data_IF_071039773434
#
_entry.id   IF_071039773434
#
_cell.length_a   1.000
_cell.length_b   1.000
_cell.length_c   1.000
_cell.angle_alpha   90.00
_cell.angle_beta   90.00
_cell.angle_gamma   90.00
#
_symmetry.space_group_name_H-M   'P 1'
#
loop_
_entity.id
_entity.type
_entity.pdbx_description
1 polymer ?
#
# COMPACT_ATOMS: atom_id res chain seq x y z
N UNK A 1 2.10 -5.96 10.75
CA UNK A 1 2.99 -5.87 11.70
C UNK A 1 2.73 -7.27 12.98
N UNK A 2 2.38 -8.53 12.57
CA UNK A 2 2.21 -9.57 13.56
C UNK A 2 1.18 -9.68 15.15
N UNK A 3 0.53 -8.95 14.87
CA UNK A 3 -0.61 -8.78 15.88
C UNK A 3 -2.26 -9.87 15.81
N UNK A 4 -1.93 -11.21 15.09
CA UNK A 4 -2.73 -11.56 14.40
C UNK A 4 -4.17 -10.91 13.50
N UNK A 5 -3.98 -9.38 13.33
CA UNK A 5 -4.74 -9.37 12.63
C UNK A 5 -4.66 -8.65 11.38
N UNK A 6 -5.44 -9.27 10.11
CA UNK A 6 -5.36 -8.76 8.85
C UNK A 6 -5.68 -7.22 8.40
N UNK A 7 -4.33 -6.90 8.14
CA UNK A 7 -4.72 -5.36 7.71
C UNK A 7 -5.12 -5.40 6.10
N UNK A 8 -4.87 -3.78 5.50
CA UNK A 8 -5.15 -3.36 4.56
C UNK A 8 -3.90 -2.58 3.94
N UNK A 9 -3.42 -2.85 2.83
CA UNK A 9 -2.43 -2.16 1.72
C UNK A 9 -3.44 -1.82 0.53
N UNK A 10 -3.42 -0.55 0.16
CA UNK A 10 -4.00 0.27 -0.98
C UNK A 10 -2.89 1.59 -0.75
N UNK A 11 -3.48 2.28 -2.21
CA UNK A 11 -2.67 3.53 -2.48
C UNK A 11 -3.51 3.84 -3.74
N UNK A 12 -2.90 5.26 -4.34
CA UNK A 12 -3.35 5.92 -5.66
C UNK A 12 -2.63 5.46 -6.07
N UNK A 13 -3.94 5.06 -7.65
CA UNK A 13 -2.86 4.65 -8.71
C UNK A 13 -2.83 5.83 -10.05
N UNK A 14 -1.26 6.19 -10.04
CA UNK A 14 -0.86 6.77 -10.74
C UNK A 14 -1.52 6.60 -12.32
N UNK A 15 -2.23 7.80 -12.55
CA UNK A 15 -2.84 8.28 -13.83
C UNK A 15 -3.57 6.92 -14.45
N UNK A 16 -4.65 6.68 -13.36
CA UNK A 16 -5.79 5.62 -13.85
C UNK A 16 -6.50 5.99 -14.73
N UNK A 17 -6.51 7.38 -15.27
CA UNK A 17 -7.31 7.35 -16.81
C UNK A 17 -6.48 8.18 -17.49
N UNK A 18 -5.12 8.07 -17.32
CA UNK A 18 -4.08 8.72 -18.04
C UNK A 18 -3.80 10.28 -17.13
N UNK A 19 -3.07 11.14 -17.89
CA UNK A 19 -2.16 12.47 -17.56
C UNK A 19 -3.36 13.65 -17.41
N UNK A 20 -4.66 13.27 -18.23
CA UNK A 20 -5.69 14.71 -17.76
C UNK A 20 -7.18 14.07 -17.37
N UNK A 21 -6.99 12.52 -17.34
CA UNK A 21 -8.58 11.70 -17.01
C UNK A 21 -9.16 11.44 -16.05
N UNK A 22 -7.67 11.78 -14.49
CA UNK A 22 -8.13 11.87 -13.21
C UNK A 22 -8.41 13.52 -12.57
N UNK A 23 -9.01 13.59 -11.57
CA UNK A 23 -9.47 14.77 -10.88
C UNK A 23 -8.39 15.63 -10.24
N UNK A 24 -7.17 14.67 -10.10
CA UNK A 24 -6.26 15.10 -9.60
C UNK A 24 -4.76 14.06 -10.16
N UNK A 25 -4.50 14.54 -11.43
CA UNK A 25 -3.48 13.00 -12.07
C UNK A 25 -2.19 13.06 -11.29
N UNK A 26 -2.04 14.04 -10.92
CA UNK A 26 -0.43 14.58 -10.31
C UNK A 26 -0.26 14.48 -8.38
N UNK A 27 -1.24 14.53 -8.12
CA UNK A 27 -1.03 14.08 -6.55
C UNK A 27 -0.21 13.28 -6.55
N UNK A 28 0.38 13.04 -5.82
CA UNK A 28 1.29 11.57 -5.17
C UNK A 28 0.66 10.69 -5.05
N UNK A 29 1.39 9.76 -5.87
CA UNK A 29 1.26 8.07 -6.34
C UNK A 29 1.46 7.27 -4.57
N UNK A 30 0.66 7.62 -3.70
CA UNK A 30 0.79 7.46 -2.61
C UNK A 30 0.47 5.74 -2.42
N UNK A 31 1.35 5.16 -2.05
CA UNK A 31 1.19 4.01 -0.71
C UNK A 31 0.95 3.80 0.71
N UNK A 32 -0.07 3.09 0.82
CA UNK A 32 -0.45 3.18 2.53
C UNK A 32 -0.91 1.76 3.10
N UNK A 33 0.18 1.34 3.81
CA UNK A 33 -0.59 0.53 4.80
C UNK A 33 -1.69 1.01 6.01
N UNK A 34 -2.66 0.30 6.22
CA UNK A 34 -4.00 0.43 7.14
C UNK A 34 -4.00 -0.63 7.91
N UNK A 35 -3.56 0.04 8.88
CA UNK A 35 -3.15 -0.54 10.73
C UNK A 35 -4.87 -1.13 11.18
N UNK A 36 -5.53 -2.52 10.92
CA UNK A 36 -6.77 -2.58 11.87
C UNK A 36 -6.51 -2.52 13.57
N UNK A 37 -7.20 -1.43 14.13
CA UNK A 37 -7.58 -2.00 15.20
C UNK A 37 -8.82 -2.16 16.06
N UNK A 38 -8.91 -3.01 16.85
CA UNK A 38 -10.49 -2.77 17.32
C UNK A 38 -10.09 -3.17 18.93
N UNK A 39 -11.28 -2.53 19.59
CA UNK A 39 -11.61 -1.68 20.73
C UNK A 39 -13.33 -2.31 21.24
N UNK A 40 -13.14 -1.67 22.24
CA UNK A 40 -14.78 -1.93 22.80
C UNK A 40 -16.09 -1.28 21.89
N UNK A 41 -15.75 0.21 21.73
CA UNK A 41 -16.14 0.86 20.33
C UNK A 41 -16.50 1.11 19.05
N UNK A 42 -15.17 -0.64 18.59
CA UNK A 42 -15.45 -0.95 17.30
C UNK A 42 -14.03 -1.32 16.43
N UNK A 43 -13.95 -0.48 15.13
CA UNK A 43 -12.76 -1.23 14.55
C UNK A 43 -12.28 -0.14 13.82
N UNK A 44 -11.31 0.26 13.76
CA UNK A 44 -10.32 1.36 12.93
C UNK A 44 -9.69 0.87 12.21
N UNK A 45 -9.53 1.80 10.79
CA UNK A 45 -8.22 1.80 10.16
C UNK A 45 -6.86 2.73 10.02
N UNK A 46 -6.17 2.84 10.89
CA UNK A 46 -5.12 3.69 10.97
C UNK A 46 -4.27 4.00 10.30
N UNK A 47 -4.10 4.58 9.43
CA UNK A 47 -3.35 4.91 7.99
C UNK A 47 -1.74 5.30 8.30
N UNK A 48 -0.88 4.45 7.37
CA UNK A 48 0.58 4.32 7.83
C UNK A 48 1.16 4.68 5.95
N UNK A 49 1.80 5.56 6.03
CA UNK A 49 2.40 6.05 4.83
C UNK A 49 3.32 5.35 4.24
N UNK A 50 3.60 4.81 3.54
CA UNK A 50 4.74 3.43 3.17
C UNK A 50 5.52 4.78 2.40
N UNK A 51 5.20 5.08 1.37
CA UNK A 51 5.62 5.80 0.26
C UNK A 51 4.82 7.07 -0.25
N UNK A 52 5.32 7.55 -0.95
CA UNK A 52 4.11 8.89 -1.49
C UNK A 52 4.57 9.03 -2.98
N UNK A 53 5.38 8.15 -4.09
CA UNK A 53 5.86 7.94 -5.58
C UNK A 53 6.23 6.98 -6.08
N UNK A 54 5.56 6.30 -5.11
CA UNK A 54 5.24 4.98 -6.28
C UNK A 54 3.91 4.20 -6.24
N UNK A 55 2.77 4.19 -5.61
CA UNK A 55 1.03 4.36 -6.01
C UNK A 55 0.80 2.77 -6.18
N UNK A 56 -0.30 2.75 -6.62
CA UNK A 56 -0.65 0.94 -6.71
C UNK A 56 -0.95 0.96 -8.31
N UNK A 57 -0.95 -0.26 -8.54
CA UNK A 57 -1.41 -0.82 -9.99
C UNK A 57 -3.04 -1.56 -10.08
N UNK A 58 -3.39 -2.44 -11.01
CA UNK A 58 -4.20 -3.42 -10.43
C UNK A 58 -4.10 -4.59 -9.96
N UNK A 59 -2.38 -4.85 -9.40
CA UNK A 59 -2.27 -6.25 -8.58
C UNK A 59 -1.11 -5.56 -7.76
N UNK A 60 -1.58 -6.00 -6.60
CA UNK A 60 -0.68 -5.38 -4.94
C UNK A 60 -0.50 -6.37 -4.41
N UNK A 61 0.42 -6.82 -4.22
CA UNK A 61 0.73 -8.25 -3.34
C UNK A 61 1.63 -8.39 -2.13
N UNK A 62 1.02 -8.55 -0.93
CA UNK A 62 1.46 -8.67 0.09
C UNK A 62 2.05 -10.14 0.36
N UNK A 63 3.38 -10.53 0.36
CA UNK A 63 3.95 -11.61 0.76
C UNK A 63 5.18 -11.85 1.04
N UNK A 64 5.94 -12.84 1.38
CA UNK A 64 7.30 -12.92 1.85
C UNK A 64 8.14 -12.65 0.89
N UNK A 65 8.60 -11.62 0.56
CA UNK A 65 9.80 -12.11 -0.91
C UNK A 65 11.58 -12.20 -0.71
N UNK A 66 11.67 -11.92 0.66
CA UNK A 66 13.03 -12.40 0.98
C UNK A 66 13.19 -12.95 2.65
N UNK A 67 12.31 -14.01 2.49
CA UNK A 67 12.50 -15.20 3.57
C UNK A 67 12.36 -15.08 4.82
N UNK A 68 12.34 -13.92 5.08
CA UNK A 68 12.74 -13.68 6.94
C UNK A 68 11.00 -13.70 6.98
N UNK A 69 9.79 -14.25 6.83
CA UNK A 69 9.14 -14.53 7.40
C UNK A 69 7.97 -13.40 7.41
N UNK A 70 8.39 -11.99 7.19
CA UNK A 70 7.50 -10.94 7.32
C UNK A 70 6.63 -10.56 5.70
N UNK A 71 5.52 -10.25 5.92
CA UNK A 71 5.11 -9.61 4.30
C UNK A 71 5.73 -8.55 4.45
N UNK A 72 6.40 -8.86 2.83
CA UNK A 72 6.95 -7.62 1.69
C UNK A 72 5.82 -6.98 0.68
N UNK A 73 5.93 -6.04 0.08
CA UNK A 73 5.04 -5.36 -0.51
C UNK A 73 5.46 -4.99 -2.20
N UNK A 74 4.86 -5.33 -3.01
CA UNK A 74 5.02 -5.89 -4.11
C UNK A 74 4.30 -5.13 -5.24
N UNK A 75 4.78 -3.78 -5.87
CA UNK A 75 3.33 -3.29 -6.71
C UNK A 75 4.18 -2.64 -7.76
N UNK A 76 3.38 -3.52 -8.77
CA UNK A 76 3.50 -2.89 -10.70
C UNK A 76 2.72 -2.12 -11.06
N UNK A 77 3.29 -0.74 -11.64
CA UNK A 77 2.29 -0.04 -12.04
C UNK A 77 3.07 0.89 -13.35
N UNK A 78 2.35 2.29 -13.19
CA UNK A 78 3.08 3.00 -14.46
C UNK A 78 4.31 3.87 -14.03
N UNK A 79 4.82 3.75 -12.34
CA UNK A 79 5.73 4.28 -11.99
C UNK A 79 7.07 3.46 -12.03
N UNK A 80 6.93 1.88 -12.40
CA UNK A 80 7.80 0.84 -12.18
C UNK A 80 7.23 -0.41 -11.73
N UNK A 81 8.17 -1.36 -11.07
CA UNK A 81 8.11 -2.17 -10.02
C UNK A 81 8.60 -1.52 -8.68
N UNK A 82 8.05 -1.64 -7.63
CA UNK A 82 8.53 -1.37 -6.79
C UNK A 82 8.46 -2.51 -5.39
N UNK A 83 9.57 -3.15 -4.81
CA UNK A 83 9.71 -3.98 -3.74
C UNK A 83 9.57 -3.47 -2.35
N UNK A 84 9.02 -3.16 -1.34
CA UNK A 84 8.58 -2.94 0.12
C UNK A 84 8.93 -3.76 1.23
N UNK A 85 10.47 -3.66 1.84
CA UNK A 85 11.12 -4.71 2.55
C UNK A 85 10.68 -4.83 3.76
N UNK A 86 9.90 -5.44 4.73
CA UNK A 86 9.61 -5.07 5.86
C UNK A 86 10.86 -4.95 6.66
N UNK A 87 11.21 -3.94 7.36
CA UNK A 87 12.07 -4.27 8.56
C UNK A 87 11.87 -4.13 10.15
N UNK A 88 12.67 -4.31 11.03
CA UNK A 88 12.20 -4.14 12.13
C UNK A 88 13.20 -2.96 12.48
#
# INVERSE_FOLDING_TARGET
>A
DGDGLKDLITGKRFWAHGPQGDVEPNAPAVLYWFKLTRGPNGAEFVPHLIDNDSGVGTQVVATDSDGDKRPDIVVGNKKGLNVFLQRR
#
